data_IF_142730375230
#
_entry.id   IF_142730375230
#
_cell.length_a   1.000
_cell.length_b   1.000
_cell.length_c   1.000
_cell.angle_alpha   90.00
_cell.angle_beta   90.00
_cell.angle_gamma   90.00
#
_symmetry.space_group_name_H-M   'P 1'
#
loop_
_entity.id
_entity.type
_entity.pdbx_description
1 polymer ?
#
# COMPACT_ATOMS: atom_id res chain seq x y z
N UNK A 1 -0.93 -2.72 38.81
CA UNK A 1 -2.08 -1.49 38.86
C UNK A 1 -1.51 -1.95 37.25
N UNK A 2 -2.39 -1.36 36.40
CA UNK A 2 -2.62 -0.78 34.80
C UNK A 2 -1.48 0.35 34.54
N UNK A 3 -0.31 0.55 33.93
CA UNK A 3 0.63 1.18 33.79
C UNK A 3 0.02 2.01 32.46
N UNK A 4 -0.17 1.86 31.43
CA UNK A 4 -1.13 2.23 30.11
C UNK A 4 -2.35 2.31 29.67
N UNK A 5 -2.62 3.48 29.11
CA UNK A 5 -4.10 3.67 28.97
C UNK A 5 -4.54 2.83 27.74
N UNK A 6 -3.13 2.93 26.90
CA UNK A 6 -3.56 1.58 25.64
C UNK A 6 -2.32 0.94 25.60
N UNK A 7 -1.76 -0.15 25.01
CA UNK A 7 -1.30 -0.98 24.51
C UNK A 7 -1.29 -0.82 23.04
N UNK A 8 -0.75 -0.29 21.89
CA UNK A 8 -0.31 -0.24 20.97
C UNK A 8 0.10 -1.38 19.96
N UNK A 9 -0.40 -2.49 19.25
CA UNK A 9 0.11 -3.56 18.84
C UNK A 9 0.65 -3.19 17.04
N UNK A 10 1.47 -2.94 17.30
CA UNK A 10 2.49 -2.14 15.59
C UNK A 10 2.81 -0.53 15.69
N UNK A 11 3.94 -0.45 15.30
CA UNK A 11 4.44 0.58 15.21
C UNK A 11 4.70 1.32 13.64
N UNK A 12 3.66 0.84 13.16
CA UNK A 12 3.23 1.36 11.57
C UNK A 12 2.12 2.61 11.60
N UNK A 13 2.14 3.70 10.67
CA UNK A 13 1.78 4.73 10.78
C UNK A 13 0.19 4.89 11.54
N UNK A 14 -0.86 3.95 11.28
CA UNK A 14 -1.96 3.58 11.79
C UNK A 14 -1.54 3.80 13.16
N UNK A 15 -0.88 3.13 14.00
CA UNK A 15 -0.53 2.85 15.22
C UNK A 15 0.07 4.00 16.11
N UNK A 16 0.95 4.67 15.15
CA UNK A 16 2.02 5.84 15.70
C UNK A 16 1.06 7.21 15.34
N UNK A 17 0.15 7.21 14.52
CA UNK A 17 -1.03 8.28 14.67
C UNK A 17 -2.04 8.59 15.81
N UNK A 18 -2.23 7.97 16.14
CA UNK A 18 -3.34 7.06 16.99
C UNK A 18 -2.52 7.23 18.42
N UNK A 19 -1.26 7.14 18.41
CA UNK A 19 -0.29 7.00 20.05
C UNK A 19 -0.03 8.78 19.98
N UNK A 20 0.04 9.29 18.65
CA UNK A 20 0.34 10.77 18.60
C UNK A 20 -0.78 11.35 19.08
N UNK A 21 -2.11 10.78 19.09
CA UNK A 21 -3.15 11.53 19.32
C UNK A 21 -3.47 11.56 20.65
N UNK A 22 -3.23 10.58 21.05
CA UNK A 22 -3.53 10.20 22.41
C UNK A 22 -2.98 10.45 23.64
N UNK A 23 -1.42 10.76 22.82
CA UNK A 23 -0.67 10.95 24.03
C UNK A 23 -0.77 13.05 23.82
N UNK A 24 -1.19 13.07 23.24
CA UNK A 24 -1.52 14.55 22.79
C UNK A 24 -2.89 15.10 23.72
N UNK A 25 -3.92 14.25 23.83
CA UNK A 25 -4.41 14.10 25.42
C UNK A 25 -4.25 13.89 26.24
N UNK A 26 -2.92 13.52 26.63
CA UNK A 26 -2.89 13.62 28.09
C UNK A 26 -2.89 11.69 28.77
N UNK A 27 -3.44 10.78 27.70
CA UNK A 27 -3.02 9.42 27.71
C UNK A 27 -1.81 9.16 27.32
N UNK A 28 -1.63 7.71 28.63
CA UNK A 28 -0.23 7.20 28.60
C UNK A 28 -0.25 5.85 27.42
N UNK A 29 0.94 5.68 26.44
CA UNK A 29 0.89 4.76 25.72
C UNK A 29 2.03 3.85 25.48
N UNK A 30 1.96 2.38 25.48
CA UNK A 30 3.31 1.54 24.98
C UNK A 30 2.50 1.04 23.99
N UNK A 31 3.43 1.40 22.53
CA UNK A 31 3.68 0.96 21.28
C UNK A 31 4.60 -0.69 21.47
N UNK A 32 4.31 -1.41 20.57
CA UNK A 32 4.94 -2.93 20.27
C UNK A 32 5.23 -3.46 19.17
N UNK A 33 5.74 -3.56 18.82
CA UNK A 33 6.13 -3.73 17.26
C UNK A 33 7.20 -5.47 17.67
N UNK A 34 6.60 -6.32 16.63
CA UNK A 34 7.55 -7.51 16.01
C UNK A 34 8.75 -7.37 15.46
N UNK A 35 8.81 -6.20 14.61
CA UNK A 35 10.04 -5.95 13.93
C UNK A 35 10.92 -5.23 15.07
N UNK A 36 12.04 -5.15 14.37
CA UNK A 36 13.68 -4.68 15.27
C UNK A 36 13.85 -2.78 14.59
N UNK A 37 12.00 -2.35 14.01
CA UNK A 37 12.07 -0.88 13.18
C UNK A 37 10.54 -0.85 13.75
N UNK A 38 10.76 0.72 13.57
CA UNK A 38 8.81 1.63 13.83
C UNK A 38 9.08 1.67 12.04
N UNK A 39 7.69 2.08 11.63
CA UNK A 39 7.19 2.66 10.71
C UNK A 39 6.51 1.64 9.37
N UNK A 40 6.34 0.17 10.07
CA UNK A 40 5.66 -0.95 9.82
C UNK A 40 6.19 -1.27 8.00
N UNK A 41 4.98 -1.12 7.00
CA UNK A 41 5.55 -1.23 5.70
C UNK A 41 5.99 0.26 5.10
N UNK A 42 5.87 1.15 5.82
CA UNK A 42 6.36 2.73 5.31
C UNK A 42 7.80 2.67 5.73
N UNK A 43 8.67 1.92 6.41
CA UNK A 43 9.69 1.85 6.91
C UNK A 43 10.70 2.29 6.15
N UNK A 44 11.60 3.18 5.74
CA UNK A 44 12.60 3.77 5.45
C UNK A 44 13.83 3.94 5.81
N UNK A 45 15.02 3.44 5.71
CA UNK A 45 16.25 3.60 5.72
C UNK A 45 17.33 4.06 4.49
N UNK A 46 18.34 5.09 5.20
CA UNK A 46 19.70 5.56 4.37
C UNK A 46 20.61 4.92 4.08
N UNK A 47 20.53 4.18 2.40
CA UNK A 47 21.75 3.14 2.31
C UNK A 47 22.44 4.05 0.79
N UNK A 48 23.50 4.16 1.08
CA UNK A 48 23.98 5.17 0.18
C UNK A 48 24.14 6.68 -0.55
N UNK A 49 23.45 7.11 0.73
CA UNK A 49 22.82 8.58 0.82
C UNK A 49 21.04 8.66 0.31
N UNK A 50 20.67 6.94 0.17
CA UNK A 50 19.31 7.51 -0.94
C UNK A 50 18.40 6.93 0.30
N UNK A 51 17.48 7.37 0.69
CA UNK A 51 16.26 6.76 1.39
C UNK A 51 15.65 5.56 0.93
N UNK A 52 15.83 4.52 1.52
CA UNK A 52 15.24 2.94 0.86
C UNK A 52 13.90 2.59 1.19
N UNK A 53 13.11 2.72 0.53
CA UNK A 53 11.64 1.71 0.90
C UNK A 53 11.65 0.78 0.86
N UNK A 54 11.82 -0.11 2.18
CA UNK A 54 12.11 -1.38 2.39
C UNK A 54 11.25 -2.34 2.15
N UNK A 55 9.83 -2.12 2.01
CA UNK A 55 8.37 -2.60 1.62
C UNK A 55 7.55 -1.68 0.60
N UNK A 56 8.48 -1.79 -0.43
CA UNK A 56 8.08 -1.34 -1.92
C UNK A 56 7.84 0.20 -1.87
N UNK A 57 7.40 0.87 -3.20
CA UNK A 57 7.39 2.02 -3.36
C UNK A 57 5.89 2.70 -2.60
N UNK A 58 6.43 3.58 -2.01
CA UNK A 58 5.33 4.15 -1.10
C UNK A 58 5.58 5.94 -1.93
N UNK A 59 4.93 6.52 -2.23
CA UNK A 59 4.21 7.71 -2.45
C UNK A 59 3.21 8.23 -2.03
N UNK A 60 3.24 9.35 -1.48
CA UNK A 60 2.21 10.09 -0.20
C UNK A 60 1.93 10.35 -1.41
N UNK A 61 0.09 10.85 -1.48
CA UNK A 61 -0.87 11.37 -2.28
C UNK A 61 -2.20 11.46 -1.69
N UNK A 62 -2.77 12.55 -1.31
CA UNK A 62 -4.40 12.72 -1.03
C UNK A 62 -5.13 13.91 -1.56
N UNK A 63 -6.32 13.83 -1.79
CA UNK A 63 -7.45 14.94 -2.01
C UNK A 63 -7.68 15.59 -0.87
N UNK A 64 -7.51 14.98 0.30
CA UNK A 64 -7.67 15.67 1.76
C UNK A 64 -6.53 16.86 1.98
N UNK A 65 -7.43 17.71 1.92
CA UNK A 65 -6.76 19.02 2.65
C UNK A 65 -5.83 18.68 4.02
N UNK A 66 -7.30 18.41 4.64
CA UNK A 66 -6.85 18.01 6.31
C UNK A 66 -5.51 16.90 6.69
N UNK A 67 -5.94 15.73 5.64
CA UNK A 67 -4.73 14.94 5.70
C UNK A 67 -3.33 15.45 5.18
N UNK A 68 -3.24 15.77 4.45
CA UNK A 68 -2.10 16.86 3.93
C UNK A 68 -1.32 17.86 4.80
N UNK A 69 -2.33 18.90 4.95
CA UNK A 69 -1.61 19.61 6.38
C UNK A 69 -1.31 18.84 8.47
N UNK A 70 -2.01 17.68 8.23
CA UNK A 70 -1.67 17.00 9.21
C UNK A 70 -0.61 16.36 9.18
N UNK A 71 -0.06 15.61 8.22
CA UNK A 71 1.48 14.96 7.74
C UNK A 71 2.46 15.92 7.53
N UNK A 72 2.51 17.13 7.01
CA UNK A 72 3.20 18.43 6.95
C UNK A 72 3.62 19.08 7.97
N UNK A 73 2.76 18.63 9.17
CA UNK A 73 3.51 18.92 10.62
C UNK A 73 4.49 17.86 11.24
N UNK A 74 4.90 16.97 10.48
CA UNK A 74 5.84 15.67 11.02
C UNK A 74 7.30 15.64 9.56
N UNK A 75 6.84 16.40 8.64
CA UNK A 75 7.72 16.10 7.70
C UNK A 75 7.58 17.01 6.55
N UNK A 76 8.30 17.94 6.19
CA UNK A 76 8.68 18.42 4.67
C UNK A 76 8.59 17.20 3.50
N UNK A 77 7.34 17.79 2.72
CA UNK A 77 7.41 17.04 1.42
C UNK A 77 7.96 17.87 -0.04
N UNK A 78 8.19 17.01 -0.61
CA UNK A 78 8.83 17.45 -1.87
C UNK A 78 7.81 17.77 -3.00
N UNK A 79 8.31 17.93 -4.05
CA UNK A 79 7.70 18.35 -5.25
C UNK A 79 7.39 17.11 -6.10
N UNK A 80 7.94 15.52 -5.65
CA UNK A 80 7.84 14.22 -6.83
C UNK A 80 6.68 14.36 -7.09
N UNK A 81 5.94 14.03 -8.19
CA UNK A 81 5.43 13.49 -9.30
C UNK A 81 5.44 11.59 -10.09
N UNK A 82 4.75 11.46 -9.15
CA UNK A 82 5.01 9.69 -9.38
C UNK A 82 4.47 9.47 -11.27
N UNK A 83 5.42 9.28 -12.07
CA UNK A 83 5.02 9.01 -13.23
C UNK A 83 6.02 7.82 -13.80
N UNK A 84 5.26 6.42 -13.39
CA UNK A 84 5.85 5.08 -13.75
C UNK A 84 5.74 4.92 -15.04
N UNK A 85 6.76 3.74 -15.72
CA UNK A 85 6.72 3.34 -16.97
C UNK A 85 7.02 2.24 -16.71
N UNK A 86 6.33 1.12 -17.76
CA UNK A 86 5.78 0.05 -17.90
C UNK A 86 6.71 -0.44 -19.38
N UNK A 87 7.18 -1.68 -19.21
CA UNK A 87 8.51 -2.73 -20.07
C UNK A 87 7.56 -3.92 -20.45
N UNK A 88 7.26 -3.69 -21.55
CA UNK A 88 6.77 -5.38 -22.03
C UNK A 88 7.42 -5.92 -23.19
N UNK A 89 8.34 -6.56 -23.09
CA UNK A 89 9.42 -7.26 -23.81
C UNK A 89 10.22 -6.16 -24.06
N UNK A 90 10.55 -6.28 -25.32
CA UNK A 90 11.80 -4.54 -25.80
C UNK A 90 11.20 -3.07 -25.82
N UNK A 91 9.42 -3.18 -25.30
CA UNK A 91 8.64 -1.60 -25.42
C UNK A 91 9.06 -1.01 -24.21
N UNK A 92 8.45 0.27 -24.68
CA UNK A 92 8.68 1.23 -23.17
C UNK A 92 7.32 2.26 -23.29
N UNK A 93 6.14 1.35 -22.28
CA UNK A 93 5.01 2.66 -22.25
C UNK A 93 5.23 3.69 -21.16
N UNK A 94 4.26 4.85 -20.88
CA UNK A 94 4.08 5.06 -20.08
C UNK A 94 2.72 4.88 -19.25
N UNK A 95 3.28 5.58 -18.02
CA UNK A 95 1.71 5.45 -16.92
C UNK A 95 1.53 6.29 -16.71
N UNK A 96 -0.16 6.62 -16.26
CA UNK A 96 -0.95 5.74 -16.40
C UNK A 96 -1.44 5.29 -17.69
N UNK A 97 -2.93 4.95 -18.31
CA UNK A 97 -3.07 4.44 -19.76
C UNK A 97 -3.39 5.74 -20.17
N UNK A 98 -2.65 6.58 -21.11
CA UNK A 98 -3.02 8.06 -21.47
C UNK A 98 -2.49 8.13 -22.88
N UNK A 99 -2.50 9.43 -23.62
CA UNK A 99 -2.06 9.72 -24.90
C UNK A 99 -1.07 9.33 -25.00
N UNK A 100 0.26 8.98 -24.19
CA UNK A 100 1.51 8.36 -24.48
C UNK A 100 1.67 7.13 -24.60
N UNK A 101 1.10 6.61 -23.98
CA UNK A 101 0.94 4.93 -23.50
C UNK A 101 -0.15 4.59 -25.37
N UNK A 102 -1.12 5.10 -25.74
CA UNK A 102 -2.16 4.97 -26.71
C UNK A 102 -1.23 5.69 -28.14
N UNK A 103 -0.16 6.62 -27.85
CA UNK A 103 0.55 6.87 -28.83
C UNK A 103 1.67 5.66 -28.94
N UNK A 104 2.24 5.29 -28.47
CA UNK A 104 3.20 4.30 -27.87
C UNK A 104 3.02 2.57 -28.64
N UNK A 105 1.60 2.53 -28.35
CA UNK A 105 0.55 1.45 -29.14
C UNK A 105 0.41 1.61 -30.10
N UNK A 106 0.10 2.61 -30.54
CA UNK A 106 -0.77 2.59 -32.26
C UNK A 106 0.08 3.63 -33.11
N UNK A 107 0.69 4.67 -32.66
CA UNK A 107 0.98 5.99 -33.45
C UNK A 107 -0.16 6.63 -33.62
N UNK A 108 -1.44 7.20 -32.74
CA UNK A 108 -2.14 8.02 -32.61
C UNK A 108 -1.95 9.18 -31.77
N UNK A 109 -2.37 10.25 -32.78
CA UNK A 109 -1.99 11.37 -31.58
C UNK A 109 -2.78 12.10 -31.33
N UNK A 110 -4.44 12.01 -31.54
CA UNK A 110 -5.54 12.66 -30.94
C UNK A 110 -6.72 11.79 -29.98
N UNK A 111 -7.04 12.41 -29.49
CA UNK A 111 -8.25 11.58 -28.23
C UNK A 111 -9.58 10.67 -28.92
N UNK A 112 -9.72 11.73 -30.08
CA UNK A 112 -10.17 11.13 -30.98
C UNK A 112 -9.75 9.58 -31.64
N UNK A 113 -8.59 9.65 -32.08
CA UNK A 113 -8.30 8.78 -32.58
C UNK A 113 -7.84 7.47 -31.64
N UNK A 114 -7.57 7.63 -30.54
CA UNK A 114 -7.43 6.69 -29.35
C UNK A 114 -8.21 6.29 -29.00
N UNK A 115 -9.78 6.81 -28.85
CA UNK A 115 -10.75 6.32 -28.33
C UNK A 115 -11.50 5.36 -29.42
N UNK A 116 -11.30 5.91 -30.94
CA UNK A 116 -12.21 5.19 -32.00
C UNK A 116 -11.32 3.85 -31.86
N UNK A 117 -10.07 3.52 -31.32
CA UNK A 117 -8.96 2.22 -32.05
C UNK A 117 -9.33 1.80 -30.52
N UNK A 118 -9.37 1.99 -29.24
CA UNK A 118 -10.10 1.70 -28.08
C UNK A 118 -11.52 0.82 -28.60
N UNK A 119 -12.49 1.83 -29.05
CA UNK A 119 -14.07 1.27 -29.22
C UNK A 119 -13.45 0.11 -30.44
N UNK A 120 -13.07 0.15 -31.19
CA UNK A 120 -12.76 -1.21 -32.51
C UNK A 120 -12.54 -2.58 -31.56
N UNK A 121 -11.17 -1.95 -31.10
CA UNK A 121 -11.00 -3.32 -30.04
C UNK A 121 -12.23 -4.09 -29.11
N UNK A 122 -12.60 -2.91 -28.98
CA UNK A 122 -14.19 -3.71 -27.34
C UNK A 122 -14.76 -3.97 -28.26
N UNK A 123 -15.35 -3.64 -29.13
CA UNK A 123 -16.44 -4.17 -30.33
C UNK A 123 -16.25 -5.46 -30.66
N UNK A 124 -15.11 -5.45 -31.20
CA UNK A 124 -14.48 -7.03 -31.65
C UNK A 124 -14.50 -8.13 -30.59
N UNK A 125 -14.57 -7.92 -29.25
CA UNK A 125 -14.70 -8.98 -28.29
C UNK A 125 -16.04 -9.16 -28.04
N UNK A 126 -16.93 -8.33 -28.49
CA UNK A 126 -18.69 -8.77 -27.70
C UNK A 126 -19.25 -8.96 -26.69
N UNK A 127 -18.30 -8.67 -25.57
CA UNK A 127 -18.50 -8.96 -24.41
C UNK A 127 -19.69 -8.14 -23.92
N UNK A 128 -20.44 -8.43 -23.61
CA UNK A 128 -21.95 -7.49 -23.26
C UNK A 128 -22.16 -7.75 -21.00
N UNK A 129 -21.35 -8.79 -20.65
CA UNK A 129 -21.49 -9.09 -19.17
C UNK A 129 -20.23 -10.18 -18.76
N UNK A 130 -18.95 -9.01 -18.71
CA UNK A 130 -18.10 -9.86 -17.88
C UNK A 130 -18.23 -10.62 -17.13
N UNK A 131 -18.08 -11.90 -17.00
CA UNK A 131 -17.41 -12.94 -15.92
C UNK A 131 -16.32 -12.76 -14.74
N UNK A 132 -15.55 -12.43 -15.45
CA UNK A 132 -14.36 -12.34 -14.59
C UNK A 132 -13.55 -11.71 -14.90
N UNK A 133 -11.77 -11.20 -14.64
CA UNK A 133 -11.24 -10.09 -14.67
C UNK A 133 -10.84 -9.62 -15.96
N UNK A 134 -10.59 -10.58 -16.81
CA UNK A 134 -9.82 -10.72 -18.14
C UNK A 134 -11.33 -10.18 -19.26
N UNK A 135 -12.16 -10.79 -18.96
CA UNK A 135 -13.70 -9.84 -19.78
C UNK A 135 -13.94 -8.75 -19.34
N UNK A 136 -13.69 -8.06 -17.93
CA UNK A 136 -13.73 -7.14 -17.54
C UNK A 136 -12.38 -5.70 -18.46
N UNK A 137 -11.13 -6.52 -18.24
CA UNK A 137 -9.81 -5.96 -18.99
C UNK A 137 -10.69 -5.43 -20.40
N UNK A 138 -10.92 -6.52 -20.90
CA UNK A 138 -10.86 -6.41 -22.50
C UNK A 138 -12.09 -5.48 -22.85
N UNK A 139 -13.28 -5.64 -22.06
CA UNK A 139 -14.33 -4.41 -22.05
C UNK A 139 -13.96 -2.81 -21.67
N UNK A 140 -12.83 -3.28 -21.04
CA UNK A 140 -12.65 -1.89 -20.68
C UNK A 140 -11.27 -1.01 -21.50
N UNK A 141 -10.30 -1.57 -22.03
CA UNK A 141 -9.30 -1.46 -22.49
C UNK A 141 -9.27 -1.87 -23.48
N UNK A 142 -9.48 -2.79 -24.31
CA UNK A 142 -9.47 -3.72 -25.27
C UNK A 142 -8.32 -4.69 -25.29
N UNK A 143 -7.67 -4.81 -26.40
CA UNK A 143 -6.98 -6.41 -26.63
C UNK A 143 -5.83 -5.83 -26.54
N UNK A 144 -5.23 -5.24 -27.16
CA UNK A 144 -3.70 -4.69 -26.71
C UNK A 144 -3.27 -4.06 -25.79
N UNK A 145 -3.96 -3.23 -25.04
CA UNK A 145 -3.46 -2.61 -23.65
C UNK A 145 -3.61 -3.72 -22.24
N UNK A 146 -4.60 -4.89 -22.78
CA UNK A 146 -5.04 -5.63 -21.97
C UNK A 146 -3.45 -6.95 -21.81
N UNK A 147 -3.56 -7.45 -23.31
CA UNK A 147 -2.06 -8.20 -22.97
C UNK A 147 -0.55 -7.75 -23.05
N UNK A 148 -0.71 -6.67 -23.27
CA UNK A 148 0.94 -5.76 -23.28
C UNK A 148 0.62 -5.24 -21.56
N UNK A 149 -0.45 -4.80 -20.79
CA UNK A 149 0.08 -3.89 -20.06
C UNK A 149 -0.71 -4.17 -18.40
N UNK A 150 -1.66 -5.39 -18.76
CA UNK A 150 -2.41 -5.76 -17.96
C UNK A 150 -2.48 -7.30 -17.64
N UNK A 151 -2.75 -7.66 -18.34
CA UNK A 151 -2.73 -9.65 -18.24
C UNK A 151 -1.38 -10.33 -17.58
N UNK A 152 0.35 -9.89 -17.96
CA UNK A 152 1.19 -10.49 -17.45
C UNK A 152 1.45 -9.54 -15.87
N UNK A 153 0.95 -9.09 -15.78
CA UNK A 153 1.77 -8.51 -14.53
C UNK A 153 0.21 -8.40 -12.97
N UNK A 154 -0.64 -8.50 -13.83
CA UNK A 154 -2.30 -9.18 -12.92
C UNK A 154 -1.77 -10.86 -12.58
N UNK A 155 -1.35 -11.89 -13.74
CA UNK A 155 -1.50 -13.25 -13.42
C UNK A 155 -0.19 -13.12 -12.20
N UNK A 156 0.96 -12.21 -12.68
CA UNK A 156 2.27 -12.13 -11.58
C UNK A 156 1.64 -11.95 -10.00
N UNK A 157 0.96 -10.84 -10.03
CA UNK A 157 0.59 -10.64 -8.94
C UNK A 157 -0.28 -11.24 -8.17
N UNK A 158 -1.29 -11.68 -8.94
CA UNK A 158 -2.12 -12.94 -8.30
C UNK A 158 -1.82 -14.24 -8.03
N UNK A 159 -0.83 -14.65 -9.24
CA UNK A 159 -0.20 -16.23 -8.59
C UNK A 159 -1.66 -16.89 -9.96
N UNK A 160 -2.62 -16.26 -10.48
CA UNK A 160 -3.72 -17.14 -11.59
C UNK A 160 -3.69 -16.49 -12.87
N UNK A 161 -4.50 -17.35 -13.52
CA UNK A 161 -4.96 -16.49 -14.56
C UNK A 161 -6.00 -15.49 -14.41
N UNK A 162 -6.17 -14.57 -15.41
CA UNK A 162 -6.75 -13.30 -15.32
C UNK A 162 -8.43 -13.76 -15.32
N UNK A 163 -8.54 -15.04 -16.13
CA UNK A 163 -9.71 -15.98 -16.16
C UNK A 163 -10.41 -16.51 -14.89
N UNK A 164 -9.57 -16.48 -14.36
CA UNK A 164 -9.90 -17.10 -12.70
C UNK A 164 -10.16 -16.14 -11.67
N UNK A 165 -10.41 -14.73 -12.15
CA UNK A 165 -10.14 -13.91 -11.30
C UNK A 165 -11.30 -13.20 -11.70
N UNK A 166 -11.86 -12.26 -10.27
CA UNK A 166 -13.44 -11.96 -10.47
C UNK A 166 -12.93 -10.88 -10.98
N UNK A 167 -14.24 -10.42 -11.86
CA UNK A 167 -13.96 -9.09 -12.59
C UNK A 167 -13.75 -7.82 -11.17
N UNK A 168 -14.42 -7.69 -9.99
CA UNK A 168 -14.48 -6.74 -9.63
C UNK A 168 -13.15 -6.21 -8.95
N UNK A 169 -12.10 -7.27 -8.96
CA UNK A 169 -10.59 -6.53 -8.93
C UNK A 169 -10.13 -5.45 -9.48
N UNK A 170 -10.74 -5.61 -10.98
CA UNK A 170 -10.59 -4.47 -12.00
C UNK A 170 -11.64 -3.76 -12.25
N UNK A 171 -12.64 -3.18 -10.81
CA UNK A 171 -13.72 -2.16 -11.45
C UNK A 171 -13.60 -1.00 -12.43
N UNK A 172 -12.42 -0.56 -12.74
CA UNK A 172 -12.31 0.22 -13.30
C UNK A 172 -10.22 0.62 -13.94
N UNK A 173 -10.21 0.78 -15.52
CA UNK A 173 -8.82 0.51 -15.35
C UNK A 173 -8.90 2.40 -16.25
N UNK A 174 -8.51 3.43 -15.35
CA UNK A 174 -8.44 4.55 -15.72
C UNK A 174 -8.04 4.81 -17.16
N UNK A 175 -8.60 5.61 -18.18
CA UNK A 175 -7.96 5.51 -19.44
C UNK A 175 -8.32 6.91 -19.47
N UNK A 176 -7.27 7.51 -19.69
CA UNK A 176 -6.69 9.39 -19.46
C UNK A 176 -6.65 9.83 -21.44
N UNK A 177 -7.39 10.47 -21.71
CA UNK A 177 -7.28 11.34 -23.12
C UNK A 177 -6.38 12.20 -23.10
N UNK A 178 -5.55 12.30 -21.97
CA UNK A 178 -4.54 13.45 -22.44
C UNK A 178 -3.02 13.09 -22.01
N UNK A 179 -1.96 14.19 -22.06
CA UNK A 179 -0.42 13.47 -22.18
C UNK A 179 -0.11 13.98 -21.06
N UNK A 180 -0.95 13.72 -20.06
CA UNK A 180 -0.15 14.09 -18.63
C UNK A 180 -0.10 12.93 -18.05
N UNK A 181 1.62 12.31 -17.59
CA UNK A 181 1.69 11.11 -17.11
C UNK A 181 1.82 11.53 -15.41
N UNK A 182 1.25 12.04 -14.79
CA UNK A 182 1.14 11.90 -13.59
C UNK A 182 0.14 11.12 -13.23
N UNK A 183 0.73 9.81 -12.48
CA UNK A 183 -0.32 8.72 -11.82
C UNK A 183 -1.76 8.80 -11.08
N UNK A 184 -1.07 9.94 -9.96
CA UNK A 184 -2.24 10.44 -9.32
C UNK A 184 -3.18 10.99 -9.45
N UNK A 185 -4.86 11.49 -9.23
CA UNK A 185 -5.44 12.88 -9.69
C UNK A 185 -5.35 13.86 -8.24
N UNK A 186 -5.00 13.28 -7.50
CA UNK A 186 -4.85 13.82 -6.24
C UNK A 186 -3.89 15.25 -6.12
N UNK A 187 -4.54 16.25 -5.90
CA UNK A 187 -4.04 17.82 -5.90
C UNK A 187 -2.69 17.64 -4.81
N UNK A 188 -2.51 16.83 -4.37
CA UNK A 188 -1.06 16.67 -3.37
C UNK A 188 -0.42 15.94 -3.53
N UNK A 189 0.96 15.31 -3.55
CA UNK A 189 1.48 14.90 -3.52
C UNK A 189 2.87 15.05 -3.52
N UNK A 190 3.99 13.80 -2.57
CA UNK A 190 5.30 14.18 -2.53
C UNK A 190 5.81 12.92 -1.63
N UNK A 191 7.10 13.31 -1.75
CA UNK A 191 8.17 12.31 -0.83
C UNK A 191 8.51 13.09 0.08
N UNK A 192 8.68 12.48 1.57
CA UNK A 192 9.09 13.25 2.66
C UNK A 192 10.60 13.03 2.37
N UNK A 193 10.80 14.15 3.06
CA UNK A 193 12.58 14.58 2.54
C UNK A 193 13.28 13.98 3.94
N UNK A 194 13.90 13.23 3.48
CA UNK A 194 14.84 12.32 4.76
C UNK A 194 13.75 11.29 5.32
N UNK A 195 13.09 10.40 4.59
CA UNK A 195 12.30 8.96 4.40
C UNK A 195 11.27 9.15 5.67
N UNK A 196 10.05 8.28 5.46
CA UNK A 196 8.95 7.89 6.23
C UNK A 196 9.27 7.84 7.39
N UNK A 197 10.18 7.12 7.75
CA UNK A 197 10.91 6.48 9.05
C UNK A 197 10.87 8.03 9.85
N UNK A 198 11.29 9.52 9.79
CA UNK A 198 11.10 10.37 10.27
C UNK A 198 9.90 10.69 10.75
N UNK A 199 8.91 10.66 10.05
CA UNK A 199 7.53 10.81 10.43
C UNK A 199 7.31 9.96 11.71
N UNK A 200 7.55 8.97 11.23
CA UNK A 200 7.23 7.65 12.39
C UNK A 200 7.78 8.01 13.92
N UNK A 201 8.97 8.40 13.31
CA UNK A 201 9.92 8.93 14.60
C UNK A 201 9.44 10.16 15.67
N UNK A 202 9.07 11.04 14.99
CA UNK A 202 8.17 12.31 15.37
C UNK A 202 6.47 12.40 15.94
N UNK A 203 6.00 11.18 15.28
CA UNK A 203 4.79 10.66 15.63
C UNK A 203 5.00 9.94 17.03
N UNK A 204 5.72 9.51 17.20
CA UNK A 204 6.24 8.05 18.76
C UNK A 204 7.02 9.29 19.49
N UNK A 205 7.09 11.11 19.14
CA UNK A 205 8.20 11.17 20.72
C UNK A 205 7.27 11.44 21.67
N UNK A 206 8.16 11.16 22.57
CA UNK A 206 7.95 11.14 23.74
C UNK A 206 6.63 9.60 24.44
N UNK A 207 6.62 8.58 23.32
CA UNK A 207 5.78 7.17 23.61
C UNK A 207 6.72 6.15 23.83
N UNK A 208 6.64 5.26 25.08
CA UNK A 208 7.59 4.61 24.95
C UNK A 208 7.60 3.14 23.93
N UNK A 209 7.87 2.96 23.19
CA UNK A 209 7.96 1.92 22.12
C UNK A 209 9.34 0.49 22.10
N UNK A 210 8.53 -0.65 22.55
CA UNK A 210 9.39 -1.65 22.31
C UNK A 210 9.38 -2.69 21.22
N UNK A 211 10.62 -2.50 20.65
CA UNK A 211 10.76 -3.02 19.33
C UNK A 211 10.88 -4.52 19.93
N UNK A 212 11.14 -5.40 18.71
CA UNK A 212 11.22 -7.19 18.95
C UNK A 212 10.12 -7.96 19.78
N UNK A 213 9.24 -7.33 19.54
CA UNK A 213 8.22 -7.44 20.58
C UNK A 213 7.16 -7.96 20.27
N UNK A 214 6.96 -9.79 20.16
CA UNK A 214 5.94 -10.38 19.59
C UNK A 214 4.84 -10.18 20.80
N UNK A 215 3.13 -9.83 20.02
CA UNK A 215 2.14 -9.50 21.18
C UNK A 215 1.79 -11.00 21.34
N UNK A 216 1.98 -11.80 20.91
CA UNK A 216 1.40 -13.55 21.09
C UNK A 216 2.25 -14.29 21.87
N UNK A 217 3.43 -13.95 21.88
CA UNK A 217 4.51 -14.57 22.64
C UNK A 217 4.36 -14.02 24.39
N UNK A 218 3.81 -13.21 24.72
CA UNK A 218 3.17 -12.63 26.01
C UNK A 218 2.41 -11.40 26.16
N UNK A 219 0.95 -12.26 25.56
CA UNK A 219 -0.08 -11.79 25.02
C UNK A 219 -0.84 -10.91 26.52
N UNK A 220 -0.64 -12.04 27.80
CA UNK A 220 -1.33 -11.78 28.97
C UNK A 220 -0.73 -11.23 29.95
N UNK A 221 0.60 -10.64 29.64
CA UNK A 221 1.02 -10.09 30.38
C UNK A 221 1.38 -8.80 29.80
N UNK A 222 1.42 -8.39 28.47
CA UNK A 222 1.09 -7.48 28.16
C UNK A 222 0.21 -7.02 27.91
N UNK A 223 -1.11 -7.36 28.16
CA UNK A 223 -2.42 -6.73 27.96
C UNK A 223 -3.11 -6.65 29.93
N UNK A 224 -2.44 -7.33 30.24
CA UNK A 224 -2.49 -6.73 31.60
C UNK A 224 -1.54 -5.40 32.03
N UNK A 225 -1.08 -5.15 31.58
CA UNK A 225 -0.25 -3.31 31.25
C UNK A 225 -0.85 -2.06 31.23
N UNK A 226 -1.99 -2.09 30.07
CA UNK A 226 -2.80 -1.28 29.71
C UNK A 226 -4.70 -1.76 30.06
N UNK A 227 -5.19 -0.57 30.15
CA UNK A 227 -6.65 -0.49 30.07
C UNK A 227 -7.44 -0.92 28.96
N UNK A 228 -6.65 -0.56 27.69
CA UNK A 228 -7.45 -0.78 26.56
C UNK A 228 -6.28 -1.83 25.20
N UNK A 229 -6.45 -2.03 24.38
CA UNK A 229 -5.34 -2.73 23.57
C UNK A 229 -5.90 -1.70 21.89
N UNK A 230 -5.37 -1.64 21.30
CA UNK A 230 -5.11 -1.20 20.37
C UNK A 230 -4.47 -2.44 19.07
N UNK A 231 -4.98 -3.33 18.58
CA UNK A 231 -4.23 -4.18 17.26
C UNK A 231 -4.88 -3.84 16.26
N UNK A 232 -3.47 -3.92 15.38
CA UNK A 232 -3.20 -3.48 13.86
C UNK A 232 -2.60 -4.75 13.19
N UNK A 233 -2.25 -6.10 13.98
CA UNK A 233 -2.20 -7.23 13.20
C UNK A 233 -3.33 -7.71 12.65
N UNK A 234 -2.94 -9.38 12.10
CA UNK A 234 -4.07 -9.68 11.60
C UNK A 234 -5.07 -10.04 12.38
N UNK A 235 -6.38 -9.90 12.05
CA UNK A 235 -7.96 -9.87 12.79
C UNK A 235 -7.33 -11.45 12.96
N UNK A 236 -8.09 -12.49 12.41
CA UNK A 236 -8.04 -13.88 11.91
C UNK A 236 -6.97 -15.01 13.30
N UNK A 237 -5.34 -14.21 13.20
CA UNK A 237 -4.49 -14.68 13.93
C UNK A 237 -4.83 -14.16 15.26
N UNK A 238 -5.64 -12.91 15.57
CA UNK A 238 -5.67 -12.23 17.12
C UNK A 238 -6.81 -13.56 17.85
N UNK A 239 -7.50 -14.23 17.14
CA UNK A 239 -8.05 -15.19 17.54
C UNK A 239 -8.10 -16.29 17.13
N UNK A 240 -6.66 -16.93 16.92
CA UNK A 240 -6.29 -17.98 17.05
C UNK A 240 -6.90 -18.94 15.66
N UNK A 241 -7.26 -18.32 14.30
CA UNK A 241 -8.30 -18.89 13.22
C UNK A 241 -9.32 -19.00 13.17
N UNK A 242 -9.86 -19.29 14.49
CA UNK A 242 -11.45 -20.30 15.18
C UNK A 242 -12.51 -20.48 14.05
N UNK A 243 -12.31 -19.18 12.82
CA UNK A 243 -13.23 -19.30 11.56
C UNK A 243 -12.74 -19.68 10.36
N UNK A 244 -11.07 -19.86 10.35
CA UNK A 244 -10.63 -20.16 9.30
C UNK A 244 -9.97 -19.38 9.07
N UNK A 245 -8.76 -19.49 8.35
CA UNK A 245 -7.68 -18.55 7.80
C UNK A 245 -7.88 -17.25 6.46
N UNK A 246 -7.83 -16.13 6.97
CA UNK A 246 -8.13 -15.07 5.80
C UNK A 246 -7.13 -15.25 4.88
N UNK A 247 -7.42 -14.74 3.43
CA UNK A 247 -6.33 -14.83 2.18
C UNK A 247 -5.60 -13.24 2.29
N UNK A 248 -4.24 -13.45 2.24
CA UNK A 248 -3.57 -12.68 2.00
C UNK A 248 -2.80 -13.08 0.60
N UNK A 249 -2.08 -11.43 0.14
CA UNK A 249 -0.82 -11.60 -0.85
C UNK A 249 0.38 -11.37 -0.20
N UNK A 250 1.18 -11.84 -0.31
CA UNK A 250 2.55 -11.46 0.06
C UNK A 250 3.68 -10.87 -0.91
N UNK A 251 4.91 -9.91 -1.04
CA UNK A 251 6.07 -9.61 -1.54
C UNK A 251 7.24 -9.88 -1.18
N UNK A 252 8.41 -10.56 -1.93
CA UNK A 252 9.88 -10.62 -1.87
C UNK A 252 10.37 -9.19 -2.48
N UNK A 253 11.55 -8.38 -1.27
CA UNK A 253 11.97 -7.77 -2.28
C UNK A 253 13.66 -7.88 -2.14
N UNK A 254 14.49 -7.80 -3.15
CA UNK A 254 15.39 -8.15 -3.40
C UNK A 254 16.34 -6.44 -3.61
N UNK A 255 16.82 -6.50 -2.70
CA UNK A 255 17.55 -4.80 -2.52
C UNK A 255 18.81 -5.16 -3.04
N UNK A 256 19.51 -4.70 -3.95
CA UNK A 256 20.81 -4.36 -4.48
C UNK A 256 21.65 -2.75 -4.67
N UNK A 257 22.82 -2.29 -3.81
CA UNK A 257 23.32 -1.53 -4.67
C UNK A 257 24.44 -1.21 -5.70
N UNK A 258 24.47 -0.96 -7.04
CA UNK A 258 24.83 -0.66 -8.17
C UNK A 258 26.29 0.57 -7.99
N UNK A 259 27.54 0.58 -8.18
CA UNK A 259 28.10 1.22 -8.76
C UNK A 259 28.36 1.83 -10.09
N UNK A 260 27.06 2.84 -10.14
CA UNK A 260 26.36 3.22 -11.04
C UNK A 260 25.43 4.35 -10.75
N UNK A 261 25.42 5.71 -11.09
CA UNK A 261 24.79 6.68 -11.11
C UNK A 261 23.33 6.90 -11.25
N UNK A 262 22.75 5.85 -12.10
CA UNK A 262 21.53 6.09 -12.63
C UNK A 262 21.51 4.73 -13.21
N UNK A 263 20.26 3.99 -13.23
CA UNK A 263 20.16 2.63 -13.78
C UNK A 263 19.50 2.07 -14.71
N UNK A 264 17.86 3.34 -14.50
CA UNK A 264 17.14 2.89 -15.22
C UNK A 264 16.02 4.56 -15.62
N UNK A 265 16.03 5.57 -15.08
CA UNK A 265 16.06 7.07 -15.29
C UNK A 265 14.81 7.24 -14.95
N UNK A 266 14.46 6.18 -13.97
CA UNK A 266 12.83 6.61 -13.53
C UNK A 266 13.25 5.76 -12.12
N UNK A 267 12.32 6.44 -10.94
CA UNK A 267 11.48 6.05 -9.51
C UNK A 267 11.01 4.43 -9.94
N UNK A 268 10.41 4.65 -10.81
CA UNK A 268 9.37 2.95 -10.45
C UNK A 268 9.14 2.49 -12.11
N UNK A 269 9.82 1.54 -12.50
CA UNK A 269 9.34 1.00 -13.52
C UNK A 269 8.59 -0.89 -13.47
N UNK A 270 7.79 -0.47 -14.07
CA UNK A 270 6.71 -1.71 -14.42
C UNK A 270 6.91 -2.56 -15.37
N UNK A 271 7.42 -4.10 -14.60
CA UNK A 271 7.45 -5.00 -15.29
C UNK A 271 6.41 -6.12 -15.99
N UNK A 272 5.41 -5.39 -17.02
CA UNK A 272 4.39 -6.41 -17.41
C UNK A 272 4.44 -7.36 -18.18
N UNK A 273 5.14 -8.07 -18.46
CA UNK A 273 6.05 -9.35 -19.55
C UNK A 273 5.56 -10.65 -18.55
N UNK A 274 4.99 -11.51 -18.67
CA UNK A 274 4.28 -12.92 -17.57
C UNK A 274 6.04 -13.08 -17.61
N UNK A 275 6.71 -13.45 -18.44
CA UNK A 275 8.04 -13.88 -18.39
C UNK A 275 9.50 -13.14 -17.62
N UNK A 276 9.01 -11.83 -16.89
CA UNK A 276 9.83 -11.51 -16.32
C UNK A 276 9.26 -11.38 -14.92
N UNK A 277 10.22 -12.21 -13.82
CA UNK A 277 9.83 -12.86 -12.66
C UNK A 277 9.25 -11.73 -11.81
N UNK A 278 9.96 -10.39 -12.09
CA UNK A 278 9.16 -9.44 -10.84
C UNK A 278 8.36 -8.89 -11.61
N UNK A 279 7.92 -7.83 -10.54
CA UNK A 279 6.53 -6.73 -11.09
C UNK A 279 7.10 -5.32 -11.61
N UNK A 280 8.04 -4.89 -10.86
CA UNK A 280 8.69 -3.90 -11.12
C UNK A 280 10.12 -3.55 -10.02
N UNK A 281 10.94 -2.88 -10.95
CA UNK A 281 12.14 -2.03 -9.82
C UNK A 281 11.77 -0.67 -9.40
N UNK A 282 12.18 -0.50 -8.27
CA UNK A 282 12.54 0.68 -7.86
C UNK A 282 13.75 1.16 -7.46
N UNK A 283 13.97 2.15 -8.51
CA UNK A 283 15.38 3.38 -8.15
C UNK A 283 14.96 4.04 -7.13
N UNK A 284 15.95 4.08 -5.94
CA UNK A 284 14.93 4.50 -4.71
C UNK A 284 15.34 6.32 -4.66
N UNK A 285 16.93 6.69 -5.40
CA UNK A 285 17.63 7.93 -5.20
C UNK A 285 16.25 9.41 -5.85
N UNK A 286 15.72 7.98 -7.06
CA UNK A 286 14.94 9.41 -7.66
C UNK A 286 13.95 9.97 -7.06
N UNK A 287 13.28 8.96 -5.95
CA UNK A 287 12.02 9.75 -5.15
C UNK A 287 12.34 11.32 -4.31
N UNK A 288 14.07 11.23 -4.47
CA UNK A 288 14.19 12.85 -3.49
C UNK A 288 15.33 13.37 -4.48
N UNK A 289 15.26 13.03 -6.25
CA UNK A 289 16.28 13.73 -6.70
C UNK A 289 17.91 13.54 -6.47
N UNK A 290 17.93 12.59 -5.98
CA UNK A 290 19.16 11.92 -5.29
C UNK A 290 20.46 12.14 -6.80
N UNK A 291 21.70 12.50 -6.87
CA UNK A 291 23.08 12.71 -7.46
C UNK A 291 23.88 11.68 -7.03
N UNK A 292 23.85 10.78 -6.08
CA UNK A 292 24.79 9.79 -5.69
C UNK A 292 25.58 9.15 -6.75
N UNK A 293 26.81 8.95 -6.55
CA UNK A 293 27.45 8.31 -7.47
C UNK A 293 27.27 6.93 -7.97
N UNK A 294 26.85 6.38 -6.37
CA UNK A 294 25.83 4.59 -6.37
C UNK A 294 24.51 4.97 -6.54
N UNK A 295 23.92 3.84 -7.11
CA UNK A 295 22.40 3.73 -7.01
C UNK A 295 21.88 2.67 -6.40
N UNK A 296 20.91 2.60 -5.33
CA UNK A 296 19.92 1.85 -4.94
C UNK A 296 18.87 1.47 -5.36
N UNK A 297 18.78 -0.46 -6.06
CA UNK A 297 17.85 -0.62 -6.48
C UNK A 297 16.83 -2.03 -5.95
N UNK A 298 15.46 -1.92 -5.87
CA UNK A 298 14.72 -2.95 -5.50
C UNK A 298 14.15 -3.07 -6.52
N UNK A 299 14.00 -4.84 -6.45
CA UNK A 299 13.06 -5.93 -7.32
C UNK A 299 12.10 -6.25 -6.58
N UNK A 300 10.74 -5.87 -6.59
CA UNK A 300 9.96 -6.51 -6.27
C UNK A 300 8.88 -7.82 -6.68
N UNK A 301 9.22 -8.96 -6.29
CA UNK A 301 8.56 -10.21 -6.69
C UNK A 301 6.91 -10.54 -5.67
N UNK A 302 6.07 -10.66 -6.75
CA UNK A 302 4.95 -11.31 -6.03
C UNK A 302 5.19 -12.87 -5.79
N UNK A 303 4.35 -12.83 -4.23
CA UNK A 303 4.49 -13.75 -3.79
C UNK A 303 3.19 -14.33 -2.91
N UNK A 304 2.87 -15.88 -3.17
CA UNK A 304 1.86 -16.47 -1.75
C UNK A 304 2.36 -15.97 -0.78
N UNK A 305 1.19 -15.72 0.24
CA UNK A 305 1.13 -15.51 1.67
C UNK A 305 1.34 -16.71 2.29
N UNK A 306 1.94 -17.28 3.34
CA UNK A 306 2.06 -18.30 4.11
C UNK A 306 2.00 -17.87 5.50
N UNK A 307 1.98 -18.35 6.60
CA UNK A 307 1.46 -18.74 7.69
C UNK A 307 3.21 -18.10 8.01
N UNK A 308 3.23 -16.91 8.66
CA UNK A 308 4.45 -16.59 9.43
C UNK A 308 5.42 -15.49 8.59
N UNK A 309 4.59 -15.72 7.16
CA UNK A 309 5.56 -14.43 6.08
C UNK A 309 4.59 -13.23 6.72
N UNK A 310 5.29 -12.08 6.08
CA UNK A 310 4.19 -10.81 6.35
C UNK A 310 2.94 -10.66 4.98
N UNK A 311 2.07 -10.22 5.53
CA UNK A 311 0.94 -10.52 4.75
C UNK A 311 1.12 -8.87 4.23
N UNK A 312 0.77 -8.11 3.26
CA UNK A 312 0.61 -6.93 2.18
C UNK A 312 -0.68 -6.43 1.95
N UNK A 313 -1.23 -7.56 0.96
CA UNK A 313 -3.06 -7.39 0.52
C UNK A 313 -3.43 -8.09 1.17
N UNK A 314 -4.72 -7.37 1.77
CA UNK A 314 -5.71 -8.83 2.13
C UNK A 314 -6.80 -9.04 0.39
N UNK A 315 -7.15 -10.18 0.41
CA UNK A 315 -7.86 -10.56 -1.00
C UNK A 315 -9.39 -10.61 -0.67
N UNK A 316 -9.91 -9.30 -0.95
CA UNK A 316 -11.20 -8.81 -1.21
C UNK A 316 -12.21 -10.05 -1.79
N UNK A 317 -12.06 -11.20 -2.20
CA UNK A 317 -13.31 -11.62 -2.37
C UNK A 317 -14.78 -12.19 -1.52
N UNK A 318 -15.51 -12.59 -2.31
CA UNK A 318 -17.07 -13.02 -1.21
C UNK A 318 -16.69 -13.91 -0.16
N UNK A 319 -15.94 -14.58 -0.67
CA UNK A 319 -15.28 -15.67 0.63
C UNK A 319 -14.69 -15.08 1.77
N UNK A 320 -14.07 -14.47 1.24
CA UNK A 320 -12.69 -13.66 2.62
C UNK A 320 -13.50 -12.79 3.37
N UNK A 321 -14.55 -12.16 2.71
CA UNK A 321 -15.47 -10.64 3.25
C UNK A 321 -16.42 -11.58 4.06
N UNK A 322 -17.29 -12.36 3.60
CA UNK A 322 -17.86 -13.37 4.53
C UNK A 322 -16.85 -13.74 5.72
N UNK A 323 -16.17 -14.17 5.84
CA UNK A 323 -15.25 -14.86 6.47
C UNK A 323 -14.57 -13.94 7.76
N UNK A 324 -14.42 -12.73 7.19
CA UNK A 324 -14.17 -11.42 7.77
C UNK A 324 -15.50 -10.66 8.33
N UNK A 325 -16.44 -10.69 7.80
CA UNK A 325 -17.87 -10.21 8.65
C UNK A 325 -17.77 -11.41 10.32
N UNK A 326 -17.47 -12.36 10.03
CA UNK A 326 -17.30 -13.36 11.54
C UNK A 326 -16.42 -12.72 12.68
N UNK A 327 -15.21 -12.50 11.80
CA UNK A 327 -14.84 -11.85 12.85
C UNK A 327 -14.75 -10.53 13.38
N UNK A 328 -14.93 -9.74 12.63
CA UNK A 328 -15.84 -8.53 12.42
C UNK A 328 -16.24 -8.27 14.01
N UNK A 329 -17.81 -8.68 13.67
CA UNK A 329 -18.70 -9.73 14.98
C UNK A 329 -18.44 -9.95 15.77
N UNK A 330 -17.53 -11.18 16.14
CA UNK A 330 -16.44 -11.11 17.28
C UNK A 330 -15.49 -9.88 17.96
N UNK A 331 -15.12 -8.97 16.97
CA UNK A 331 -14.33 -7.90 17.40
C UNK A 331 -15.14 -6.97 18.37
N UNK A 332 -16.48 -6.35 17.45
CA UNK A 332 -17.43 -5.83 18.26
C UNK A 332 -18.37 -5.78 19.55
N UNK A 333 -17.58 -7.45 20.05
CA UNK A 333 -18.04 -7.90 21.45
C UNK A 333 -16.86 -7.59 22.30
N UNK A 334 -15.72 -7.36 22.17
CA UNK A 334 -14.67 -6.70 22.92
C UNK A 334 -14.32 -5.68 23.30
N UNK A 335 -14.43 -5.50 24.91
CA UNK A 335 -14.93 -4.36 25.26
C UNK A 335 -13.38 -3.60 25.57
N UNK A 336 -12.72 -4.42 25.41
CA UNK A 336 -11.27 -3.84 25.75
C UNK A 336 -9.70 -4.13 24.50
N UNK A 337 -10.41 -4.36 23.42
CA UNK A 337 -9.62 -4.70 22.40
C UNK A 337 -9.96 -3.78 21.00
N UNK A 338 -9.52 -3.04 20.47
CA UNK A 338 -10.00 -2.14 19.32
C UNK A 338 -8.98 -2.65 18.31
N UNK A 339 -9.85 -3.38 16.95
CA UNK A 339 -9.07 -3.29 15.82
C UNK A 339 -8.78 -2.16 14.73
N UNK A 340 -7.70 -2.02 14.33
CA UNK A 340 -7.71 -0.86 13.36
C UNK A 340 -6.33 -1.02 12.34
N UNK A 341 -6.01 -0.24 11.36
CA UNK A 341 -4.59 -0.66 10.23
C UNK A 341 -5.31 -1.44 9.41
N UNK A 342 -4.82 -2.00 8.37
CA UNK A 342 -5.01 -2.60 7.13
C UNK A 342 -4.75 -3.95 7.54
N UNK A 343 -5.03 -4.68 8.14
CA UNK A 343 -4.65 -6.02 8.79
C UNK A 343 -6.00 -6.41 9.42
N UNK A 344 -5.98 -5.13 10.92
CA UNK A 344 -7.08 -5.72 11.70
C UNK A 344 -8.05 -5.16 11.07
N UNK A 345 -8.63 -4.40 10.18
CA UNK A 345 -9.32 -4.02 9.62
C UNK A 345 -10.14 -4.85 8.17
N UNK A 346 -9.10 -5.71 7.83
CA UNK A 346 -8.76 -6.25 6.90
C UNK A 346 -8.75 -5.70 5.46
N UNK A 347 -8.06 -4.38 5.51
CA UNK A 347 -8.80 -3.65 4.21
C UNK A 347 -7.48 -3.28 3.39
N UNK A 348 -7.15 -3.03 2.36
CA UNK A 348 -6.76 -2.34 1.73
C UNK A 348 -6.76 -0.82 1.89
N UNK A 349 -5.98 -0.31 2.29
CA UNK A 349 -5.63 1.13 2.50
C UNK A 349 -4.43 2.18 1.81
N UNK A 350 -4.49 3.20 1.19
CA UNK A 350 -3.35 4.11 1.08
C UNK A 350 -3.12 5.00 2.45
N UNK A 351 -1.89 5.79 2.26
CA UNK A 351 -1.29 6.11 3.40
C UNK A 351 -2.35 6.90 4.08
N UNK A 352 -2.84 7.95 3.01
CA UNK A 352 -3.87 9.31 3.66
C UNK A 352 -5.10 8.62 4.21
N UNK A 353 -5.80 7.30 3.51
CA UNK A 353 -6.68 6.54 4.56
C UNK A 353 -6.54 6.28 5.58
N UNK A 354 -5.06 5.40 5.82
CA UNK A 354 -4.73 5.17 7.27
C UNK A 354 -4.50 6.44 8.23
N UNK A 355 -4.04 7.17 7.91
CA UNK A 355 -4.35 8.60 8.78
C UNK A 355 -5.68 9.36 9.44
N UNK A 356 -6.14 9.08 8.09
CA UNK A 356 -7.84 9.58 8.41
C UNK A 356 -8.66 8.59 9.35
N UNK A 357 -7.91 7.50 8.57
CA UNK A 357 -9.38 6.39 10.13
C UNK A 357 -8.06 6.22 11.64
N UNK A 358 -7.28 6.46 11.60
CA UNK A 358 -6.41 6.80 12.58
C UNK A 358 -7.11 8.32 13.74
N UNK A 359 -6.98 9.06 12.47
CA UNK A 359 -7.91 10.18 13.52
C UNK A 359 -8.82 10.21 13.80
N UNK A 360 -10.09 9.51 13.06
CA UNK A 360 -11.06 9.11 13.31
C UNK A 360 -11.08 8.44 14.03
N UNK A 361 -10.61 7.40 14.47
CA UNK A 361 -10.69 6.58 15.66
C UNK A 361 -10.50 6.92 16.99
N UNK A 362 -8.98 8.13 16.94
CA UNK A 362 -8.44 8.86 17.85
C UNK A 362 -9.48 10.09 18.60
N UNK A 363 -10.04 10.45 17.64
CA UNK A 363 -11.73 11.36 18.10
C UNK A 363 -12.97 10.75 18.59
N UNK A 364 -12.98 9.65 18.17
CA UNK A 364 -13.89 8.92 18.63
C UNK A 364 -13.99 8.39 19.61
N UNK A 365 -12.71 7.77 19.83
CA UNK A 365 -12.41 6.77 21.11
C UNK A 365 -11.81 8.08 22.45
N UNK A 366 -11.25 8.67 22.17
CA UNK A 366 -10.57 9.96 23.42
C UNK A 366 -11.82 10.78 23.82
N UNK A 367 -12.71 11.30 23.02
CA UNK A 367 -13.75 11.77 23.23
C UNK A 367 -14.40 11.10 23.86
N UNK A 368 -15.00 10.00 24.59
CA UNK A 368 -16.08 9.22 25.06
C UNK A 368 -15.93 9.16 26.79
N UNK A 369 -14.70 9.75 27.05
CA UNK A 369 -14.46 9.78 28.76
C UNK A 369 -15.01 11.36 28.69
N UNK A 370 -15.86 11.44 29.28
CA UNK A 370 -16.64 12.26 30.44
C UNK A 370 -16.63 11.42 31.65
N UNK A 371 -15.28 12.29 32.84
CA UNK A 371 -15.31 11.92 34.51
C UNK A 371 -16.98 11.48 35.26
#
# INVERSE_FOLDING_TARGET
>A
MKQYDYLIVGAGLFGAVFAHEATRRGKTCLVIDKRGHIGGNIYTEEVEGSQVHRYGAHIFHTSRKQVWDYINQFAEFNHFVNSPIAVYKDELYNLPFNMNTFHQLWGVRTPAEAKAKIQEQIARMHITHPRNLEDQALALVGQDVYEQLVEGYTRKQWGRECKDLPAFIIKRLPLRYTYDNNYFKDPYQGIPKGGYTRIVKKLLEGVQVCLNTDFFANREELTAQADKVLFTGMIDEFYDYCYGELEYRSLKFETEVLDMGNYQGNAVVNYTDYEVPYTRIIEHKHFEFGTQPKTVITREYPAAWEKGKEPYYPVNDPKNSELFDKYERRALEEKNVIFGGRLGMYRYMDMDQVIEEALSLAETELTYEEP
#
